data_IF_746661063354
#
_entry.id   IF_746661063354
#
_cell.length_a   1.000
_cell.length_b   1.000
_cell.length_c   1.000
_cell.angle_alpha   90.00
_cell.angle_beta   90.00
_cell.angle_gamma   90.00
#
_symmetry.space_group_name_H-M   'P 1'
#
loop_
_entity.id
_entity.type
_entity.pdbx_description
1 polymer ?
#
# COMPACT_ATOMS: atom_id res chain seq x y z
N UNK A 1 -40.22 -18.88 -51.36
CA UNK A 1 -39.72 -18.53 -50.34
C UNK A 1 -40.50 -19.48 -49.45
N UNK A 2 -39.83 -20.01 -48.28
CA UNK A 2 -40.52 -20.53 -47.40
C UNK A 2 -41.04 -19.95 -46.40
N UNK A 3 -41.89 -20.78 -45.74
CA UNK A 3 -42.85 -19.93 -44.63
C UNK A 3 -42.03 -19.54 -43.46
N UNK A 4 -42.21 -18.74 -42.75
CA UNK A 4 -41.51 -18.01 -41.31
C UNK A 4 -41.63 -19.00 -40.42
N UNK A 5 -40.45 -19.68 -39.76
CA UNK A 5 -40.77 -20.41 -38.65
C UNK A 5 -41.52 -19.44 -37.49
N UNK A 6 -41.73 -20.06 -36.60
CA UNK A 6 -42.75 -19.39 -35.76
C UNK A 6 -41.22 -19.68 -34.36
N UNK A 7 -41.28 -18.71 -34.02
CA UNK A 7 -40.49 -18.90 -32.29
C UNK A 7 -40.46 -20.51 -31.74
N UNK A 8 -41.17 -21.16 -31.33
CA UNK A 8 -41.01 -22.58 -31.10
C UNK A 8 -40.32 -23.21 -31.89
N UNK A 9 -40.40 -23.65 -33.13
CA UNK A 9 -40.11 -24.44 -34.57
C UNK A 9 -38.74 -23.49 -34.93
N UNK A 10 -38.44 -22.27 -34.46
CA UNK A 10 -36.97 -21.91 -34.69
C UNK A 10 -35.83 -22.04 -33.12
N UNK A 11 -36.36 -22.22 -32.41
CA UNK A 11 -35.89 -22.29 -30.67
C UNK A 11 -35.51 -24.10 -31.01
N UNK A 12 -36.77 -24.94 -31.36
CA UNK A 12 -36.12 -26.07 -31.71
C UNK A 12 -35.51 -26.79 -32.89
N UNK A 13 -34.91 -25.64 -33.44
CA UNK A 13 -34.15 -25.95 -34.68
C UNK A 13 -32.57 -25.69 -34.09
N UNK A 14 -31.99 -26.09 -35.25
CA UNK A 14 -30.18 -26.21 -34.30
C UNK A 14 -29.98 -24.92 -34.54
N UNK A 15 -30.61 -23.40 -35.44
CA UNK A 15 -30.18 -22.50 -35.44
C UNK A 15 -30.61 -21.89 -34.20
N UNK A 16 -30.98 -22.09 -33.70
CA UNK A 16 -31.80 -21.29 -32.18
C UNK A 16 -31.29 -21.91 -30.95
N UNK A 17 -31.28 -22.92 -31.60
CA UNK A 17 -30.19 -23.87 -29.82
C UNK A 17 -28.77 -23.15 -30.20
N UNK A 18 -27.96 -23.22 -30.94
CA UNK A 18 -26.44 -22.34 -31.31
C UNK A 18 -26.51 -21.32 -30.49
N UNK A 19 -28.17 -20.19 -31.05
CA UNK A 19 -28.28 -19.00 -30.70
C UNK A 19 -27.97 -19.02 -29.20
N UNK A 20 -28.40 -19.83 -28.65
CA UNK A 20 -28.80 -19.62 -26.77
C UNK A 20 -27.51 -20.05 -26.27
N UNK A 21 -26.41 -21.34 -26.57
CA UNK A 21 -25.87 -21.53 -26.68
C UNK A 21 -24.62 -20.72 -26.35
N UNK A 22 -24.48 -19.81 -27.48
CA UNK A 22 -23.73 -19.15 -27.32
C UNK A 22 -23.96 -17.57 -26.71
N UNK A 23 -25.11 -17.05 -26.79
CA UNK A 23 -25.16 -16.51 -25.54
C UNK A 23 -25.00 -16.68 -24.26
N UNK A 24 -25.08 -17.69 -23.37
CA UNK A 24 -24.55 -18.61 -22.68
C UNK A 24 -23.28 -18.22 -22.68
N UNK A 25 -22.40 -18.85 -23.62
CA UNK A 25 -21.06 -18.74 -23.73
C UNK A 25 -20.48 -17.36 -23.57
N UNK A 26 -21.20 -16.50 -24.28
CA UNK A 26 -20.61 -14.93 -23.98
C UNK A 26 -21.12 -14.60 -22.21
N UNK A 27 -22.48 -14.71 -22.07
CA UNK A 27 -22.52 -14.62 -20.66
C UNK A 27 -21.58 -15.03 -19.25
N UNK A 28 -21.45 -15.97 -19.62
CA UNK A 28 -20.23 -17.05 -19.06
C UNK A 28 -18.65 -16.19 -18.59
N UNK A 29 -18.28 -15.70 -20.38
CA UNK A 29 -17.16 -15.43 -20.54
C UNK A 29 -16.77 -14.00 -19.91
N UNK A 30 -18.00 -13.08 -20.01
CA UNK A 30 -18.27 -11.60 -19.41
C UNK A 30 -17.98 -11.74 -18.26
N UNK A 31 -18.97 -12.79 -17.52
CA UNK A 31 -18.52 -12.86 -16.25
C UNK A 31 -17.60 -13.31 -15.68
N UNK A 32 -16.89 -14.32 -15.93
CA UNK A 32 -15.22 -14.62 -15.66
C UNK A 32 -14.42 -13.56 -16.01
N UNK A 33 -14.46 -12.69 -17.04
CA UNK A 33 -13.90 -11.75 -16.84
C UNK A 33 -13.91 -10.74 -16.10
N UNK A 34 -15.40 -9.90 -15.34
CA UNK A 34 -15.32 -9.45 -13.68
C UNK A 34 -14.72 -9.78 -13.06
N UNK A 35 -15.08 -11.40 -12.26
CA UNK A 35 -14.41 -11.49 -11.66
C UNK A 35 -12.94 -11.83 -11.59
N UNK A 36 -12.43 -12.15 -12.77
CA UNK A 36 -10.84 -11.89 -13.04
C UNK A 36 -10.30 -10.74 -12.88
N UNK A 37 -10.86 -9.56 -13.10
CA UNK A 37 -10.62 -8.19 -12.87
C UNK A 37 -10.92 -7.73 -11.55
N UNK A 38 -12.17 -8.31 -10.50
CA UNK A 38 -12.31 -8.14 -9.16
C UNK A 38 -10.89 -8.65 -8.54
N UNK A 39 -10.61 -10.10 -8.56
CA UNK A 39 -9.50 -10.20 -8.17
C UNK A 39 -7.96 -9.69 -8.24
N UNK A 40 -7.86 -8.98 -9.57
CA UNK A 40 -6.71 -8.11 -9.18
C UNK A 40 -6.82 -6.80 -8.90
N UNK A 41 -8.29 -6.32 -8.49
CA UNK A 41 -8.65 -5.40 -7.82
C UNK A 41 -8.09 -5.39 -6.20
N UNK A 42 -8.81 -6.82 -5.69
CA UNK A 42 -8.29 -7.29 -4.37
C UNK A 42 -6.97 -7.30 -4.46
N UNK A 43 -6.36 -7.70 -4.77
CA UNK A 43 -4.73 -8.20 -4.58
C UNK A 43 -4.01 -6.77 -4.61
N UNK A 44 -4.72 -5.62 -5.50
CA UNK A 44 -3.74 -4.50 -5.48
C UNK A 44 -4.33 -3.82 -4.59
N UNK A 45 -5.17 -3.85 -3.78
CA UNK A 45 -6.25 -3.38 -2.42
C UNK A 45 -5.08 -3.64 -1.31
N UNK A 46 -5.03 -4.60 -0.93
CA UNK A 46 -4.26 -5.34 -0.46
C UNK A 46 -2.80 -5.32 -0.21
N UNK A 47 -2.08 -5.22 -1.46
CA UNK A 47 -0.93 -5.15 -1.61
C UNK A 47 -0.75 -3.31 -1.21
N UNK A 48 -1.62 -2.22 -1.51
CA UNK A 48 -1.82 -1.17 -1.15
C UNK A 48 -1.63 -0.78 0.33
N UNK A 49 -2.75 -1.45 0.64
CA UNK A 49 -2.89 -1.62 2.65
C UNK A 49 -1.24 -1.84 3.29
N UNK A 50 -0.79 -3.29 3.01
CA UNK A 50 0.35 -3.78 3.35
C UNK A 50 1.36 -2.11 3.09
N UNK A 51 1.44 -2.03 1.91
CA UNK A 51 2.15 -0.85 1.85
C UNK A 51 2.18 0.09 2.52
N UNK A 52 1.04 0.92 2.83
CA UNK A 52 0.80 2.11 3.81
C UNK A 52 0.69 1.92 5.32
N UNK A 53 0.47 0.58 5.34
CA UNK A 53 0.64 0.14 6.69
C UNK A 53 2.03 0.00 7.07
N UNK A 54 2.99 -0.44 6.16
CA UNK A 54 4.91 -0.23 6.38
C UNK A 54 5.41 0.94 6.42
N UNK A 55 4.72 2.03 5.43
CA UNK A 55 4.96 3.51 5.12
C UNK A 55 4.95 4.10 7.12
N UNK A 56 3.55 4.03 7.55
CA UNK A 56 3.38 4.56 8.89
C UNK A 56 4.42 3.82 10.20
N UNK A 57 4.64 2.80 9.65
CA UNK A 57 5.78 1.89 10.89
C UNK A 57 7.00 2.29 10.58
N UNK A 58 7.73 2.84 9.13
CA UNK A 58 8.75 3.55 9.39
C UNK A 58 8.51 5.05 9.64
N UNK A 59 8.21 5.55 9.77
CA UNK A 59 7.40 6.71 10.35
C UNK A 59 7.18 7.24 11.32
N UNK A 60 6.70 6.23 12.07
CA UNK A 60 6.94 5.88 13.55
C UNK A 60 8.59 5.78 14.30
N UNK A 61 8.81 4.81 13.36
CA UNK A 61 10.57 4.55 13.60
C UNK A 61 11.32 5.95 13.69
N UNK A 62 11.50 6.40 12.46
CA UNK A 62 12.13 7.74 11.94
C UNK A 62 11.90 8.84 12.87
N UNK A 63 10.39 9.22 13.53
CA UNK A 63 10.51 10.42 14.48
C UNK A 63 11.15 9.69 15.97
N UNK A 64 10.91 8.30 16.15
CA UNK A 64 11.70 7.77 17.38
C UNK A 64 13.55 8.01 17.73
N UNK A 65 13.93 7.73 16.50
CA UNK A 65 15.29 8.06 16.04
C UNK A 65 15.79 9.22 16.20
N UNK A 66 14.52 10.05 15.46
CA UNK A 66 15.09 11.45 15.60
C UNK A 66 14.95 12.17 17.14
N UNK A 67 13.98 11.18 18.10
CA UNK A 67 14.01 11.93 19.53
C UNK A 67 14.92 11.75 20.02
N UNK A 68 15.12 10.25 19.94
CA UNK A 68 16.56 9.62 20.41
C UNK A 68 18.13 10.62 20.15
N UNK A 69 18.14 10.46 18.92
CA UNK A 69 19.18 11.18 18.28
C UNK A 69 19.61 12.94 18.99
N UNK A 70 18.54 13.38 19.34
CA UNK A 70 18.15 14.61 19.81
C UNK A 70 18.07 14.75 21.53
N UNK A 71 18.12 13.52 21.87
CA UNK A 71 18.38 13.51 23.47
C UNK A 71 19.89 13.26 23.67
N UNK A 72 20.71 12.78 22.69
CA UNK A 72 21.77 12.27 22.81
C UNK A 72 22.76 13.41 22.60
N UNK A 73 22.53 14.18 21.67
CA UNK A 73 23.36 15.58 21.50
C UNK A 73 22.87 16.84 22.76
N UNK A 74 21.58 16.56 23.07
CA UNK A 74 21.27 17.52 24.12
C UNK A 74 21.94 16.96 25.70
N UNK A 75 21.96 15.89 25.55
CA UNK A 75 22.93 14.98 27.24
C UNK A 75 24.59 15.70 26.58
N UNK A 76 25.01 15.41 25.32
CA UNK A 76 26.20 15.75 25.15
C UNK A 76 26.82 16.73 25.69
N UNK A 77 26.01 18.11 24.70
CA UNK A 77 26.09 19.46 25.14
C UNK A 77 26.18 19.87 26.79
N UNK A 78 24.91 19.40 27.19
CA UNK A 78 24.95 19.62 28.83
C UNK A 78 25.71 18.83 29.83
N UNK A 79 26.07 18.13 29.27
CA UNK A 79 27.84 17.28 29.97
C UNK A 79 28.93 18.35 29.65
N UNK A 80 28.78 18.38 28.39
CA UNK A 80 30.39 19.16 27.78
C UNK A 80 30.77 20.44 28.31
N UNK A 81 29.01 21.25 28.18
CA UNK A 81 29.47 23.01 28.67
C UNK A 81 29.98 22.89 30.58
N UNK A 82 29.52 22.24 31.23
CA UNK A 82 30.17 22.12 32.60
C UNK A 82 31.45 21.92 32.77
N UNK A 83 32.45 20.75 31.89
CA UNK A 83 33.39 20.85 31.34
C UNK A 83 33.84 21.40 30.89
N UNK A 84 33.94 22.43 30.23
CA UNK A 84 34.18 23.57 29.53
C UNK A 84 34.21 24.81 30.23
N UNK A 85 32.97 25.18 31.09
CA UNK A 85 33.73 25.89 32.22
C UNK A 85 34.09 25.63 33.31
N UNK A 86 34.45 24.54 33.91
CA UNK A 86 35.34 24.40 34.64
C UNK A 86 36.74 24.48 34.17
N UNK A 87 37.51 24.29 33.07
CA UNK A 87 38.44 24.21 31.99
C UNK A 87 38.54 25.25 32.30
N UNK A 88 37.86 26.60 31.82
CA UNK A 88 38.18 28.08 31.55
C UNK A 88 38.46 28.66 32.48
N UNK A 89 37.64 28.44 33.87
CA UNK A 89 37.80 28.75 34.98
C UNK A 89 39.34 28.47 35.69
N UNK A 90 39.49 27.34 35.31
CA UNK A 90 40.91 26.48 36.05
C UNK A 90 41.71 27.32 35.21
N UNK A 91 41.81 27.90 33.80
CA UNK A 91 42.74 28.85 32.79
C UNK A 91 43.12 29.74 33.38
N UNK A 92 41.93 30.59 33.77
CA UNK A 92 41.81 32.23 34.28
C UNK A 92 41.72 32.20 35.45
N UNK A 93 42.05 31.22 36.73
CA UNK A 93 42.71 31.11 38.22
C UNK A 93 44.30 31.61 38.02
N UNK A 94 45.03 30.62 36.68
CA UNK A 94 46.38 30.89 36.40
C UNK A 94 47.16 30.01 37.68
N UNK A 95 48.03 29.79 36.88
CA UNK A 95 49.42 29.97 38.37
C UNK A 95 49.63 30.61 38.89
N UNK A 96 48.72 30.83 39.85
CA UNK A 96 49.26 31.62 41.49
C UNK A 96 50.00 30.90 42.07
N UNK A 97 51.48 30.53 41.24
CA UNK A 97 52.51 30.01 42.37
C UNK A 97 53.32 31.76 42.83
#
# INVERSE_FOLDING_TARGET
MDKPKTYNEWLSSLQGFDAMRHANCCRISYEAGQKSRQAEIDRLEEWNSNQAQSIKTYQSEDKDLKALLQKLIDDEYTTMRPSMAYEIQKALRGKHD
#
